data_IF_850678462822
#
_entry.id   IF_850678462822
#
_cell.length_a   1.000
_cell.length_b   1.000
_cell.length_c   1.000
_cell.angle_alpha   90.00
_cell.angle_beta   90.00
_cell.angle_gamma   90.00
#
_symmetry.space_group_name_H-M   'P 1'
#
loop_
_entity.id
_entity.type
_entity.pdbx_description
1 polymer ?
#
# COMPACT_ATOMS: atom_id res chain seq x y z
N UNK A 1 12.23 -9.93 15.65
CA UNK A 1 11.95 -10.33 14.89
C UNK A 1 13.38 -10.42 14.60
N UNK A 2 13.75 -12.03 13.28
CA UNK A 2 15.44 -11.46 13.07
C UNK A 2 15.00 -12.14 11.92
N UNK A 3 15.99 -11.65 10.62
CA UNK A 3 16.15 -12.47 9.52
C UNK A 3 17.59 -13.20 9.42
N UNK A 4 17.95 -14.55 9.43
CA UNK A 4 19.26 -14.55 9.61
C UNK A 4 19.36 -15.60 8.28
N UNK A 5 20.79 -15.05 8.12
CA UNK A 5 21.46 -16.12 6.40
C UNK A 5 21.32 -17.81 7.29
N UNK A 6 20.56 -18.36 6.56
CA UNK A 6 21.65 -19.89 6.77
C UNK A 6 21.82 -20.24 5.70
N UNK A 7 22.41 -19.88 4.56
CA UNK A 7 23.44 -20.72 3.49
C UNK A 7 23.67 -19.86 2.59
N UNK A 8 25.56 -19.22 2.69
CA UNK A 8 25.31 -18.20 1.68
C UNK A 8 25.90 -18.99 0.30
N UNK A 9 25.71 -19.98 -0.11
CA UNK A 9 25.90 -20.93 -1.01
C UNK A 9 25.01 -21.06 -1.93
N UNK A 10 24.96 -21.89 -3.08
CA UNK A 10 24.49 -22.11 -3.77
C UNK A 10 23.79 -23.70 -3.48
N UNK A 11 21.94 -23.46 -2.65
CA UNK A 11 21.23 -22.20 -2.45
C UNK A 11 21.45 -21.76 -1.53
N UNK A 12 21.05 -20.10 -1.77
CA UNK A 12 21.31 -19.49 -0.75
C UNK A 12 20.12 -19.29 -0.15
N UNK A 13 20.39 -19.01 1.00
CA UNK A 13 18.93 -19.18 2.46
C UNK A 13 18.82 -18.25 3.37
N UNK A 14 17.53 -18.04 3.87
CA UNK A 14 17.58 -17.29 5.01
C UNK A 14 16.01 -17.65 5.54
N UNK A 15 16.48 -17.67 7.18
CA UNK A 15 14.94 -17.83 7.79
C UNK A 15 14.61 -16.43 8.54
N UNK A 16 13.32 -16.46 8.28
CA UNK A 16 12.39 -15.14 9.01
C UNK A 16 11.77 -15.56 10.33
N UNK A 17 12.45 -15.34 11.79
CA UNK A 17 11.58 -15.55 13.05
C UNK A 17 11.10 -14.84 13.65
N UNK A 18 9.96 -14.94 14.22
CA UNK A 18 9.13 -13.87 15.12
C UNK A 18 10.07 -14.19 16.92
N UNK A 19 9.59 -13.14 17.51
CA UNK A 19 9.72 -12.78 18.66
C UNK A 19 10.14 -14.91 19.77
N UNK A 20 9.41 -15.17 19.52
CA UNK A 20 9.23 -16.76 20.28
C UNK A 20 10.37 -17.67 19.62
N UNK A 21 10.90 -16.82 18.50
CA UNK A 21 11.81 -18.04 17.79
C UNK A 21 11.24 -19.33 17.01
N UNK A 22 10.17 -18.85 16.31
CA UNK A 22 9.27 -19.61 15.42
C UNK A 22 9.55 -19.03 13.95
N UNK A 23 9.79 -20.10 13.05
CA UNK A 23 10.21 -19.70 11.84
C UNK A 23 8.65 -19.12 11.03
N UNK A 24 8.54 -18.25 10.57
CA UNK A 24 7.36 -17.64 9.86
C UNK A 24 7.47 -17.68 8.71
N UNK A 25 8.92 -17.45 8.18
CA UNK A 25 8.95 -17.34 6.88
C UNK A 25 10.25 -18.49 5.86
N UNK A 26 10.49 -19.05 4.83
CA UNK A 26 11.98 -19.31 4.71
C UNK A 26 12.19 -18.95 3.13
N UNK A 27 13.21 -18.29 2.87
CA UNK A 27 13.73 -17.74 1.44
C UNK A 27 14.61 -18.20 0.54
N UNK A 28 15.05 -18.75 -0.58
CA UNK A 28 15.55 -19.54 -0.86
C UNK A 28 15.83 -18.86 -2.64
N UNK A 29 16.89 -18.85 -2.66
CA UNK A 29 17.68 -18.50 -4.17
C UNK A 29 18.33 -20.27 -4.91
N UNK A 30 17.93 -20.38 -5.86
CA UNK A 30 18.26 -21.53 -6.19
C UNK A 30 18.09 -21.74 -8.09
N UNK A 31 19.42 -21.37 -8.88
CA UNK A 31 19.32 -21.66 -10.17
C UNK A 31 18.57 -20.29 -10.97
N UNK A 32 18.93 -19.34 -10.59
CA UNK A 32 18.09 -18.07 -10.45
C UNK A 32 16.95 -17.55 -10.57
N UNK A 33 16.40 -18.68 -10.04
CA UNK A 33 14.64 -18.34 -9.18
C UNK A 33 14.52 -18.22 -7.48
N UNK A 34 14.54 -17.12 -7.02
CA UNK A 34 14.35 -16.62 -5.63
C UNK A 34 12.89 -16.91 -5.32
N UNK A 35 12.38 -17.62 -4.37
CA UNK A 35 11.17 -18.01 -3.99
C UNK A 35 11.38 -17.51 -2.20
N UNK A 36 10.11 -17.19 -1.55
CA UNK A 36 9.41 -17.20 -0.13
C UNK A 36 8.35 -17.82 -0.19
N UNK A 37 8.11 -18.74 1.03
CA UNK A 37 7.15 -19.53 1.02
C UNK A 37 6.67 -19.48 2.92
N UNK A 38 5.80 -19.78 3.19
CA UNK A 38 5.32 -19.67 4.54
C UNK A 38 4.44 -20.85 4.83
N UNK A 39 4.32 -20.94 6.54
CA UNK A 39 5.26 -20.90 7.26
C UNK A 39 6.64 -21.18 7.40
N UNK A 40 7.21 -22.31 6.43
CA UNK A 40 8.32 -23.28 5.93
C UNK A 40 8.22 -23.82 5.34
N UNK A 41 9.30 -24.56 4.76
CA UNK A 41 9.49 -25.23 3.91
C UNK A 41 8.59 -26.47 3.59
N UNK A 42 7.67 -26.29 2.06
CA UNK A 42 6.93 -26.80 1.49
C UNK A 42 5.12 -26.13 2.04
N UNK A 43 5.56 -24.99 2.46
CA UNK A 43 4.05 -24.25 3.10
C UNK A 43 3.96 -23.48 1.49
N UNK A 44 2.91 -22.70 1.81
CA UNK A 44 2.87 -21.19 0.52
C UNK A 44 3.89 -20.20 -0.17
N UNK A 45 3.90 -20.66 -1.64
CA UNK A 45 4.69 -19.63 -1.92
C UNK A 45 3.91 -18.04 -1.92
N UNK A 46 3.95 -17.15 -1.42
CA UNK A 46 4.09 -15.94 -1.16
C UNK A 46 4.45 -14.73 -2.47
N UNK A 47 5.87 -15.26 -2.30
CA UNK A 47 6.78 -14.56 -3.39
C UNK A 47 7.54 -15.54 -4.61
N UNK A 48 8.20 -15.20 -5.45
CA UNK A 48 8.71 -15.93 -6.52
C UNK A 48 9.28 -14.26 -7.53
N UNK A 49 10.31 -14.86 -8.00
CA UNK A 49 10.80 -13.44 -8.79
C UNK A 49 12.01 -14.38 -9.68
N UNK A 50 12.42 -14.08 -10.84
CA UNK A 50 13.60 -14.32 -11.66
C UNK A 50 14.80 -13.83 -11.13
N UNK A 51 16.05 -13.86 -10.75
CA UNK A 51 17.55 -13.03 -10.71
C UNK A 51 18.30 -13.55 -11.88
N UNK A 52 19.03 -11.79 -11.28
CA UNK A 52 20.17 -12.12 -12.04
C UNK A 52 21.16 -12.72 -12.19
N UNK A 53 21.32 -13.25 -10.80
CA UNK A 53 22.38 -14.40 -10.58
C UNK A 53 22.09 -15.95 -10.61
N UNK A 54 22.60 -17.00 -10.63
CA UNK A 54 22.90 -18.24 -10.96
C UNK A 54 23.36 -18.81 -9.88
N UNK A 55 21.83 -18.98 -8.56
CA UNK A 55 21.87 -19.40 -7.42
C UNK A 55 22.31 -18.82 -6.24
N UNK A 56 23.11 -17.65 -6.40
CA UNK A 56 23.35 -16.24 -5.90
C UNK A 56 22.86 -15.16 -6.11
N UNK A 57 22.56 -14.32 -5.11
CA UNK A 57 21.99 -12.90 -5.27
C UNK A 57 23.32 -11.80 -6.41
N UNK A 58 22.96 -11.20 -7.43
CA UNK A 58 23.80 -10.11 -7.45
C UNK A 58 24.01 -8.88 -7.02
N UNK A 59 24.78 -8.38 -6.32
CA UNK A 59 25.76 -7.89 -5.35
C UNK A 59 24.28 -6.83 -4.80
N UNK A 60 23.04 -6.01 -5.78
CA UNK A 60 22.31 -4.87 -6.18
C UNK A 60 21.19 -5.37 -5.85
N UNK A 61 20.55 -7.10 -6.74
CA UNK A 61 19.63 -7.36 -6.39
C UNK A 61 18.57 -8.10 -5.06
N UNK A 62 20.02 -8.32 -4.19
CA UNK A 62 19.77 -9.15 -2.85
C UNK A 62 18.77 -8.40 -2.01
N UNK A 63 18.34 -6.83 -1.43
CA UNK A 63 18.31 -5.96 -0.63
C UNK A 63 17.15 -5.90 -1.17
N UNK A 64 16.55 -6.00 -2.66
CA UNK A 64 15.23 -5.59 -2.84
C UNK A 64 14.80 -7.14 -3.39
N UNK A 65 14.96 -8.14 -3.44
CA UNK A 65 14.35 -9.70 -2.82
C UNK A 65 14.25 -9.87 -2.01
N UNK A 66 14.86 -9.61 -0.89
CA UNK A 66 14.62 -10.25 0.21
C UNK A 66 13.95 -8.91 1.11
N UNK A 67 13.71 -7.87 0.78
CA UNK A 67 12.64 -7.10 0.97
C UNK A 67 11.54 -6.99 0.28
N UNK A 68 10.90 -7.24 -0.83
CA UNK A 68 9.83 -7.57 -1.48
C UNK A 68 9.47 -8.88 -1.05
N UNK A 69 10.28 -9.86 -0.45
CA UNK A 69 9.84 -11.13 0.14
C UNK A 69 9.20 -11.01 1.67
N UNK A 70 10.06 -10.07 2.43
CA UNK A 70 9.55 -9.63 3.60
C UNK A 70 8.18 -8.99 3.63
N UNK A 71 7.67 -8.23 2.86
CA UNK A 71 6.42 -7.23 1.97
C UNK A 71 5.69 -8.13 2.32
N UNK A 72 5.96 -9.59 1.00
CA UNK A 72 4.78 -10.23 0.89
C UNK A 72 4.03 -11.47 1.94
N UNK A 73 5.47 -11.54 2.81
CA UNK A 73 5.44 -12.10 4.37
C UNK A 73 4.35 -11.56 5.00
N UNK A 74 4.07 -10.07 5.10
CA UNK A 74 3.67 -9.26 6.20
C UNK A 74 2.27 -8.99 5.58
N UNK A 75 1.93 -9.07 4.10
CA UNK A 75 0.84 -8.96 3.30
C UNK A 75 -0.13 -10.28 3.75
N UNK A 76 0.70 -12.10 3.39
CA UNK A 76 -0.08 -12.76 3.78
C UNK A 76 -0.48 -12.69 5.41
N UNK A 77 0.12 -12.33 6.33
CA UNK A 77 -0.39 -12.06 7.82
C UNK A 77 -1.25 -11.53 8.06
N UNK A 78 -1.39 -10.02 7.60
CA UNK A 78 -1.92 -9.02 7.65
C UNK A 78 -0.74 -8.44 8.99
N UNK A 79 0.37 -8.69 8.84
CA UNK A 79 0.93 -8.27 10.42
C UNK A 79 1.86 -6.95 10.04
N UNK A 80 1.87 -5.82 10.64
CA UNK A 80 2.31 -4.82 10.75
C UNK A 80 3.52 -4.70 10.98
N UNK A 81 3.95 -5.43 12.17
CA UNK A 81 4.99 -5.63 12.93
C UNK A 81 6.32 -6.34 11.85
N UNK A 82 5.60 -7.13 10.61
CA UNK A 82 6.05 -7.49 9.80
C UNK A 82 7.04 -6.50 9.08
N UNK A 83 6.11 -5.52 8.50
CA UNK A 83 6.23 -4.91 7.72
C UNK A 83 7.43 -3.50 8.45
N UNK A 84 6.87 -3.20 9.39
CA UNK A 84 7.59 -2.46 10.20
C UNK A 84 9.23 -3.40 10.38
N UNK A 85 9.48 -4.14 10.53
CA UNK A 85 10.82 -4.78 10.28
C UNK A 85 11.25 -4.68 9.24
N UNK A 86 10.21 -5.44 8.08
CA UNK A 86 11.09 -4.92 6.51
C UNK A 86 11.95 -3.72 5.82
N UNK A 87 11.11 -2.88 6.75
CA UNK A 87 11.27 -1.06 6.52
C UNK A 87 12.66 -1.04 7.12
N UNK A 88 12.69 -1.24 8.68
CA UNK A 88 13.77 -1.15 9.13
C UNK A 88 15.50 -2.25 8.77
N UNK A 89 15.04 -3.22 8.72
CA UNK A 89 15.85 -4.24 7.42
C UNK A 89 16.42 -3.45 6.54
N UNK A 90 15.65 -3.09 5.52
CA UNK A 90 15.65 -2.66 4.35
C UNK A 90 16.60 -1.14 4.25
N UNK A 91 16.38 -0.03 5.47
CA UNK A 91 16.84 1.31 5.99
C UNK A 91 18.24 0.99 6.17
N UNK A 92 18.60 -0.31 6.98
CA UNK A 92 20.10 -1.23 7.59
C UNK A 92 20.80 -1.75 6.33
N UNK A 93 20.43 -1.98 5.48
CA UNK A 93 20.89 -2.68 4.03
C UNK A 93 20.42 -2.34 2.82
N UNK A 94 20.40 -1.39 2.45
CA UNK A 94 20.06 -0.70 1.22
C UNK A 94 21.04 -0.36 0.82
N UNK A 95 21.62 -0.54 -0.56
CA UNK A 95 22.93 0.00 -1.35
C UNK A 95 22.61 1.46 -1.52
N UNK A 96 23.24 2.47 -1.66
CA UNK A 96 22.76 3.64 -1.89
C UNK A 96 21.98 3.96 -3.05
N UNK A 97 22.00 3.41 -3.56
CA UNK A 97 21.57 3.44 -5.26
C UNK A 97 19.99 2.83 -4.85
N UNK A 98 19.52 2.45 -4.15
CA UNK A 98 18.46 1.69 -3.80
C UNK A 98 17.12 2.71 -2.69
N UNK A 99 18.29 3.40 -1.75
CA UNK A 99 17.48 3.91 -0.83
C UNK A 99 17.21 5.25 -1.89
N UNK A 100 17.58 6.08 -2.73
CA UNK A 100 17.57 6.64 -3.49
C UNK A 100 16.19 6.71 -4.32
N UNK A 101 16.27 5.57 -4.93
CA UNK A 101 15.13 4.88 -5.69
C UNK A 101 13.55 4.77 -4.94
N UNK A 102 14.08 4.41 -3.76
CA UNK A 102 12.64 4.35 -2.55
C UNK A 102 12.30 5.76 -1.83
N UNK A 103 13.54 7.02 -2.39
CA UNK A 103 13.20 8.14 -1.58
C UNK A 103 12.11 9.03 -2.88
N UNK A 104 12.76 8.18 -4.20
CA UNK A 104 11.77 8.97 -5.12
C UNK A 104 10.28 8.53 -5.16
N UNK A 105 10.55 7.02 -4.85
CA UNK A 105 9.52 6.38 -4.57
C UNK A 105 7.94 6.86 -3.63
N UNK A 106 8.72 7.33 -2.81
CA UNK A 106 8.22 8.28 -1.75
C UNK A 106 7.56 9.15 -2.11
N UNK A 107 8.57 10.28 -2.81
CA UNK A 107 7.82 11.30 -3.46
C UNK A 107 6.52 11.82 -4.08
N UNK A 108 6.83 10.42 -5.28
CA UNK A 108 5.79 9.90 -6.10
C UNK A 108 4.47 9.59 -5.15
N UNK A 109 4.57 8.70 -4.36
CA UNK A 109 3.31 8.26 -3.39
C UNK A 109 2.83 9.45 -3.00
N UNK A 110 3.66 10.23 -2.23
CA UNK A 110 3.10 11.76 -1.51
C UNK A 110 2.42 12.51 -2.63
N UNK A 111 2.98 12.66 -4.17
CA UNK A 111 1.98 13.29 -4.47
C UNK A 111 1.03 12.69 -5.29
N UNK A 112 0.88 11.78 -5.22
CA UNK A 112 -0.06 10.88 -5.36
C UNK A 112 -1.64 11.16 -4.41
N UNK A 113 -1.05 10.90 -2.90
CA UNK A 113 -2.03 11.20 -1.83
C UNK A 113 -2.57 12.52 -1.65
N UNK A 114 -1.73 13.75 -2.21
CA UNK A 114 -1.85 14.83 -2.27
C UNK A 114 -3.14 15.51 -3.57
N UNK A 115 -2.89 14.83 -4.37
CA UNK A 115 -3.52 14.42 -5.83
C UNK A 115 -5.20 14.15 -5.50
N UNK A 116 -5.14 12.67 -4.51
CA UNK A 116 -6.18 11.89 -4.11
C UNK A 116 -6.66 12.97 -2.87
N UNK A 117 -6.18 13.53 -2.19
CA UNK A 117 -6.67 14.51 -1.08
C UNK A 117 -7.48 15.75 -1.47
N UNK A 118 -6.79 16.46 -2.85
CA UNK A 118 -7.38 17.31 -3.24
C UNK A 118 -8.77 17.19 -4.45
N UNK A 119 -9.35 15.75 -4.86
CA UNK A 119 -9.93 15.03 -5.85
C UNK A 119 -10.92 15.09 -4.40
N UNK A 120 -10.65 14.98 -3.56
CA UNK A 120 -12.12 14.43 -2.07
C UNK A 120 -12.20 15.98 -1.86
N UNK A 121 -11.61 16.43 -1.53
CA UNK A 121 -11.87 18.19 -1.48
C UNK A 121 -12.61 19.10 -2.19
N UNK A 122 -12.48 18.85 -3.55
CA UNK A 122 -13.01 19.74 -4.78
C UNK A 122 -14.70 18.90 -5.00
N UNK A 123 -14.34 17.05 -4.84
CA UNK A 123 -15.67 16.52 -5.28
C UNK A 123 -16.40 16.82 -3.87
N UNK A 124 -16.24 17.19 -2.43
CA UNK A 124 -17.30 17.55 -0.98
C UNK A 124 -17.68 18.83 -1.26
N UNK A 125 -16.55 19.69 -1.85
CA UNK A 125 -17.45 21.44 -2.37
C UNK A 125 -18.84 21.35 -3.31
N UNK A 126 -18.21 20.24 -4.61
CA UNK A 126 -19.40 19.98 -5.36
C UNK A 126 -20.50 19.43 -4.80
N UNK A 127 -20.20 18.71 -3.96
CA UNK A 127 -21.35 17.89 -3.29
C UNK A 127 -21.94 19.06 -2.21
N UNK A 128 -21.25 19.89 -1.57
CA UNK A 128 -22.06 20.74 -0.88
C UNK A 128 -22.98 22.48 -1.58
N UNK A 129 -22.79 22.48 -2.81
CA UNK A 129 -23.41 23.67 -3.50
C UNK A 129 -24.13 23.01 -4.51
N UNK A 130 -25.40 22.59 -3.87
CA UNK A 130 -27.03 22.11 -4.37
C UNK A 130 -28.00 22.28 -3.59
N UNK A 131 -28.22 22.65 -1.96
CA UNK A 131 -29.40 22.91 -1.45
C UNK A 131 -29.98 24.10 -1.10
N UNK A 132 -29.21 25.20 -0.96
CA UNK A 132 -29.60 26.52 -0.39
C UNK A 132 -30.09 27.79 -0.87
N UNK A 133 -29.24 27.56 -2.35
CA UNK A 133 -28.98 29.05 -3.31
C UNK A 133 -30.01 29.61 -4.38
N UNK A 134 -31.37 28.19 -3.77
CA UNK A 134 -32.75 28.07 -5.15
C UNK A 134 -33.72 29.26 -3.92
N UNK A 135 -33.62 29.08 -2.62
CA UNK A 135 -34.26 29.88 -1.53
C UNK A 135 -34.42 31.39 -1.43
N UNK A 136 -33.34 31.90 -1.59
CA UNK A 136 -32.62 33.69 -1.48
C UNK A 136 -33.04 34.26 -2.70
N UNK A 137 -33.30 33.52 -4.36
CA UNK A 137 -33.94 33.95 -5.53
C UNK A 137 -35.40 34.54 -5.37
N UNK A 138 -35.94 33.21 -4.44
CA UNK A 138 -37.47 33.58 -4.48
C UNK A 138 -38.20 34.84 -3.38
N UNK A 139 -36.97 35.27 -2.31
CA UNK A 139 -37.72 36.19 -1.51
C UNK A 139 -37.86 37.67 -1.96
N UNK A 140 -36.84 37.27 -2.80
CA UNK A 140 -35.90 39.25 -3.52
C UNK A 140 -37.13 39.34 -4.41
N UNK A 141 -37.86 38.73 -4.85
CA UNK A 141 -38.63 39.13 -5.99
C UNK A 141 -40.36 39.57 -5.54
N UNK A 142 -40.40 39.25 -4.67
CA UNK A 142 -42.71 39.42 -4.06
C UNK A 142 -42.46 40.41 -3.11
N UNK A 143 -41.08 40.75 -2.35
CA UNK A 143 -41.42 41.22 -0.84
C UNK A 143 -42.59 41.40 0.29
N UNK A 144 -43.28 39.71 0.00
CA UNK A 144 -44.01 39.04 0.66
C UNK A 144 -43.56 37.43 1.70
N UNK A 145 -43.85 37.84 2.50
CA UNK A 145 -43.62 35.84 3.25
C UNK A 145 -44.85 34.96 3.10
N UNK A 146 -43.85 34.24 1.91
CA UNK A 146 -44.39 32.98 1.58
C UNK A 146 -44.75 31.89 2.73
N UNK A 147 -46.03 31.71 3.40
CA UNK A 147 -46.33 30.72 4.09
C UNK A 147 -46.00 29.10 4.16
N UNK A 148 -44.96 28.13 4.80
CA UNK A 148 -44.41 26.99 4.23
C UNK A 148 -45.34 26.17 4.02
N UNK A 149 -45.78 24.78 3.27
CA UNK A 149 -44.84 24.35 2.34
C UNK A 149 -44.55 25.30 1.22
N UNK A 150 -43.23 25.61 0.55
CA UNK A 150 -43.41 25.92 -1.17
C UNK A 150 -43.41 25.13 -2.35
N UNK A 151 -44.69 25.57 -3.09
CA UNK A 151 -45.33 25.05 -3.95
C UNK A 151 -44.01 24.58 -4.88
N UNK A 152 -43.32 24.95 -5.24
CA UNK A 152 -42.05 24.75 -6.16
C UNK A 152 -41.28 23.13 -5.72
N UNK A 153 -40.87 23.26 -4.21
CA UNK A 153 -40.13 21.91 -3.87
C UNK A 153 -41.26 20.80 -4.60
N UNK A 154 -42.01 20.60 -4.41
CA UNK A 154 -42.61 19.39 -4.51
C UNK A 154 -42.87 18.91 -6.31
N UNK A 155 -41.84 19.20 -6.87
CA UNK A 155 -41.58 18.99 -8.71
C UNK A 155 -40.30 18.08 -8.77
N UNK A 156 -39.39 17.93 -7.79
CA UNK A 156 -38.13 17.11 -7.68
C UNK A 156 -37.77 16.25 -7.19
N UNK A 157 -39.36 15.64 -6.26
CA UNK A 157 -39.06 13.84 -6.32
C UNK A 157 -39.25 13.52 -7.68
N UNK A 158 -38.62 13.19 -8.53
CA UNK A 158 -38.56 12.30 -9.84
C UNK A 158 -37.91 11.03 -9.31
N UNK A 159 -38.91 9.70 -8.93
CA UNK A 159 -38.77 8.52 -8.86
C UNK A 159 -37.36 7.82 -9.25
N UNK A 160 -36.33 7.67 -8.87
CA UNK A 160 -35.59 6.84 -9.34
C UNK A 160 -35.97 4.92 -10.17
N UNK A 161 -35.23 4.74 -11.08
CA UNK A 161 -35.83 3.35 -11.57
C UNK A 161 -34.68 2.65 -10.96
#
# INVERSE_FOLDING_TARGET
>A
MELTMTCSACPEQYDLVDDDRERIAYFRLRHGYFAVVVPDVGGDQVYGSETIGDGLFDGSERADHLFKGLVAVAARYGRFDIFMFAKEWLDANAEPGFAAIMTELRALRAQRDAALALHKLVTVDLGRGSAMDECEACSNLTGHSIPWPCPTVRALRVETP
#
